data_IF_904998988961
#
_entry.id   IF_904998988961
#
_cell.length_a   1.000
_cell.length_b   1.000
_cell.length_c   1.000
_cell.angle_alpha   90.00
_cell.angle_beta   90.00
_cell.angle_gamma   90.00
#
_symmetry.space_group_name_H-M   'P 1'
#
loop_
_entity.id
_entity.type
_entity.pdbx_description
1 polymer ?
#
# COMPACT_ATOMS: atom_id res chain seq x y z
N UNK A 1 18.11 19.08 6.02
CA UNK A 1 19.06 19.94 6.16
C UNK A 1 17.98 20.40 7.87
N UNK A 2 17.06 20.72 7.87
CA UNK A 2 16.57 21.12 9.42
C UNK A 2 16.42 19.89 10.14
N UNK A 3 16.24 18.75 10.04
CA UNK A 3 16.62 17.70 10.74
C UNK A 3 17.97 17.35 11.32
N UNK A 4 18.87 17.98 10.45
CA UNK A 4 20.82 18.07 11.19
C UNK A 4 20.51 19.39 11.73
N UNK A 5 20.16 20.59 11.50
CA UNK A 5 20.29 21.79 12.39
C UNK A 5 19.76 21.37 14.07
N UNK A 6 18.93 20.71 14.11
CA UNK A 6 18.53 20.36 15.10
C UNK A 6 18.47 18.92 15.71
N UNK A 7 18.77 18.04 15.35
CA UNK A 7 19.33 16.86 15.71
C UNK A 7 20.03 16.29 15.77
N UNK A 8 21.05 17.27 15.28
CA UNK A 8 22.47 16.84 14.92
C UNK A 8 23.54 16.70 15.63
N UNK A 9 22.78 15.38 16.30
CA UNK A 9 23.75 14.38 17.15
C UNK A 9 24.66 13.04 16.06
N UNK A 10 25.35 12.75 15.72
CA UNK A 10 25.55 11.33 14.86
C UNK A 10 25.26 10.36 15.89
N UNK A 11 24.35 9.31 15.35
CA UNK A 11 23.74 8.41 16.34
C UNK A 11 24.90 7.52 17.09
N UNK A 12 24.41 6.92 18.29
CA UNK A 12 24.99 6.46 19.35
C UNK A 12 25.76 4.95 18.67
N UNK A 13 27.20 4.59 18.63
CA UNK A 13 27.83 3.76 18.70
C UNK A 13 26.70 2.40 18.55
N UNK A 14 26.44 2.07 20.06
CA UNK A 14 25.56 1.14 19.54
C UNK A 14 24.02 1.11 19.14
N UNK A 15 23.80 2.02 18.88
CA UNK A 15 22.43 1.82 17.58
C UNK A 15 23.02 1.62 16.31
N UNK A 16 24.52 2.12 15.89
CA UNK A 16 24.94 1.69 14.49
C UNK A 16 25.05 0.51 14.49
N UNK A 17 25.74 -0.04 15.53
CA UNK A 17 26.57 -1.77 15.63
C UNK A 17 25.00 -2.50 15.96
N UNK A 18 23.67 -2.08 15.82
CA UNK A 18 22.40 -2.74 16.13
C UNK A 18 22.21 -2.67 15.03
N UNK A 19 22.35 -1.62 13.98
CA UNK A 19 21.62 -1.47 12.89
C UNK A 19 22.20 -1.98 11.67
N UNK A 20 23.80 -2.17 11.84
CA UNK A 20 24.36 -3.36 11.26
C UNK A 20 23.99 -4.62 11.44
N UNK A 21 23.93 -5.30 12.28
CA UNK A 21 23.86 -6.49 12.75
C UNK A 21 22.25 -6.64 12.02
N UNK A 22 21.19 -5.91 12.25
CA UNK A 22 20.28 -6.16 11.01
C UNK A 22 20.07 -6.32 9.85
N UNK A 23 21.15 -5.15 9.24
CA UNK A 23 21.12 -5.25 8.04
C UNK A 23 22.02 -6.57 7.28
N UNK A 24 22.41 -7.60 8.48
CA UNK A 24 23.30 -8.48 8.13
C UNK A 24 22.50 -9.92 7.84
N UNK A 25 21.00 -9.79 8.53
CA UNK A 25 19.92 -10.48 8.62
C UNK A 25 18.99 -10.22 8.30
N UNK A 26 19.86 -11.37 6.43
CA UNK A 26 18.00 -11.07 5.45
C UNK A 26 17.69 -12.12 5.77
N UNK A 27 17.52 -12.98 6.36
CA UNK A 27 16.41 -14.27 6.42
C UNK A 27 15.00 -14.00 6.37
N UNK A 28 14.37 -12.68 7.39
CA UNK A 28 13.48 -12.26 7.25
C UNK A 28 12.92 -11.44 6.31
N UNK A 29 13.51 -10.93 5.33
CA UNK A 29 13.57 -10.24 4.59
C UNK A 29 12.80 -11.24 3.21
N UNK A 30 13.42 -12.23 2.75
CA UNK A 30 13.56 -12.88 1.58
C UNK A 30 12.38 -13.57 2.34
N UNK A 31 11.77 -13.90 3.56
CA UNK A 31 10.70 -14.72 4.05
C UNK A 31 8.96 -13.62 3.65
N UNK A 32 9.21 -12.51 4.13
CA UNK A 32 9.01 -11.54 3.73
C UNK A 32 8.25 -11.26 2.40
N UNK A 33 9.15 -11.46 1.77
CA UNK A 33 9.23 -10.98 -0.21
C UNK A 33 8.66 -11.95 -0.55
N UNK A 34 8.60 -13.56 0.01
CA UNK A 34 7.86 -14.56 -0.30
C UNK A 34 6.52 -14.35 -0.38
N UNK A 35 6.50 -13.72 1.10
CA UNK A 35 4.77 -13.63 1.82
C UNK A 35 4.15 -12.95 0.76
N UNK A 36 4.87 -11.64 0.43
CA UNK A 36 4.16 -10.62 -0.20
C UNK A 36 4.14 -11.07 -2.00
N UNK A 37 4.88 -11.53 -2.37
CA UNK A 37 4.89 -12.17 -3.30
C UNK A 37 3.70 -13.16 -3.95
N UNK A 38 3.64 -13.98 -3.32
CA UNK A 38 2.32 -14.57 -2.89
C UNK A 38 0.76 -13.54 -2.76
N UNK A 39 0.95 -12.52 -2.06
CA UNK A 39 -0.56 -11.70 -1.81
C UNK A 39 -0.56 -10.82 -3.19
N UNK A 40 0.27 -10.69 -4.02
CA UNK A 40 0.75 -9.80 -5.35
C UNK A 40 -0.36 -11.16 -6.21
N UNK A 41 0.28 -12.13 -6.33
CA UNK A 41 -0.31 -13.31 -6.93
C UNK A 41 -1.85 -13.57 -6.84
N UNK A 42 -1.93 -13.72 -5.22
CA UNK A 42 -3.27 -13.59 -5.25
C UNK A 42 -3.84 -12.53 -5.85
N UNK A 43 -3.38 -11.37 -5.55
CA UNK A 43 -4.23 -9.76 -6.47
C UNK A 43 -4.38 -9.96 -7.48
N UNK A 44 -3.26 -10.46 -8.26
CA UNK A 44 -3.36 -10.71 -10.11
C UNK A 44 -4.23 -11.44 -10.59
N UNK A 45 -4.65 -13.04 -9.83
CA UNK A 45 -5.76 -13.74 -10.44
C UNK A 45 -7.24 -13.02 -10.03
N UNK A 46 -7.36 -12.28 -8.72
CA UNK A 46 -8.79 -11.83 -8.46
C UNK A 46 -8.71 -10.40 -9.22
N UNK A 47 -7.93 -9.61 -9.68
CA UNK A 47 -8.32 -8.44 -10.06
C UNK A 47 -8.14 -8.01 -11.26
N UNK A 48 -7.41 -9.40 -11.96
CA UNK A 48 -7.17 -9.09 -13.10
C UNK A 48 -6.72 -7.91 -14.02
N UNK A 49 -7.85 -7.67 -15.10
CA UNK A 49 -7.41 -6.38 -15.84
C UNK A 49 -7.72 -5.18 -15.43
N UNK A 50 -8.69 -5.58 -13.80
CA UNK A 50 -9.68 -4.62 -13.83
C UNK A 50 -9.04 -3.50 -12.31
N UNK A 51 -9.54 -2.29 -12.93
CA UNK A 51 -9.17 -1.13 -12.24
C UNK A 51 -7.80 -0.51 -12.00
N UNK A 52 -7.09 -0.39 -13.46
CA UNK A 52 -5.88 -0.44 -13.94
C UNK A 52 -4.62 -1.10 -13.00
N UNK A 53 -5.65 -2.58 -12.63
CA UNK A 53 -4.24 -3.33 -11.50
C UNK A 53 -3.33 -3.55 -12.58
N UNK A 54 -1.66 -3.18 -11.93
CA UNK A 54 -0.55 -3.63 -12.40
C UNK A 54 0.44 -4.41 -11.13
N UNK A 55 0.70 -4.86 -11.28
CA UNK A 55 1.51 -6.04 -10.34
C UNK A 55 3.01 -4.87 -9.66
N UNK A 56 2.86 -4.47 -8.57
CA UNK A 56 3.95 -3.52 -8.03
C UNK A 56 5.35 -4.38 -8.01
N UNK A 57 6.58 -3.77 -8.67
CA UNK A 57 7.67 -4.25 -8.32
C UNK A 57 8.30 -4.29 -7.03
N UNK A 58 7.78 -3.96 -5.75
CA UNK A 58 7.75 -3.83 -4.71
C UNK A 58 7.09 -3.20 -3.58
N UNK A 59 6.95 -3.19 -2.41
CA UNK A 59 6.24 -2.74 -1.15
C UNK A 59 5.48 -3.50 -0.83
N UNK A 60 4.27 -2.95 -0.34
CA UNK A 60 2.88 -3.87 -0.10
C UNK A 60 1.72 -2.91 -0.38
N UNK A 61 1.02 -2.02 -1.04
CA UNK A 61 0.29 -1.39 -1.46
C UNK A 61 0.03 -1.58 -2.93
N UNK A 62 -1.26 -2.34 -3.61
CA UNK A 62 -1.94 -1.61 -4.82
C UNK A 62 -2.64 -0.29 -4.45
N UNK A 63 -2.43 0.08 -6.00
CA UNK A 63 -3.01 1.31 -6.06
C UNK A 63 -4.04 0.50 -7.50
N UNK A 64 -5.44 1.05 -7.00
CA UNK A 64 -6.61 1.12 -8.00
C UNK A 64 -7.11 2.31 -8.53
N UNK A 65 -7.23 2.13 -9.93
CA UNK A 65 -7.59 3.43 -10.66
C UNK A 65 -9.70 2.66 -10.60
N UNK A 66 -10.02 3.53 -9.79
CA UNK A 66 -11.67 3.16 -9.30
C UNK A 66 -12.45 4.82 -9.83
N UNK A 67 -12.01 5.33 -10.71
CA UNK A 67 -12.59 6.42 -11.34
C UNK A 67 -12.89 7.38 -10.09
N UNK A 68 -13.07 7.33 -8.81
CA UNK A 68 -13.64 8.08 -7.67
C UNK A 68 -13.27 7.41 -6.46
N UNK A 69 -12.18 8.08 -6.17
CA UNK A 69 -11.41 7.23 -5.26
C UNK A 69 -11.97 7.74 -3.70
N UNK A 70 -12.59 8.75 -3.54
CA UNK A 70 -13.49 8.87 -2.31
C UNK A 70 -15.03 8.31 -2.30
N UNK A 71 -15.58 8.38 -3.26
CA UNK A 71 -16.81 7.82 -3.38
C UNK A 71 -16.55 6.02 -3.09
N UNK A 72 -15.35 5.62 -3.90
CA UNK A 72 -15.38 3.74 -3.66
C UNK A 72 -15.36 3.75 -2.37
N UNK A 73 -14.24 4.63 -1.69
CA UNK A 73 -13.48 4.45 -0.18
C UNK A 73 -15.53 4.58 0.77
N UNK A 74 -15.91 5.06 0.54
CA UNK A 74 -17.61 5.42 0.86
C UNK A 74 -18.26 4.22 0.74
N UNK A 75 -17.99 3.65 -0.28
CA UNK A 75 -18.93 2.62 -0.78
C UNK A 75 -18.50 1.38 -0.18
N UNK A 76 -17.43 0.48 -0.19
CA UNK A 76 -16.50 -0.04 0.12
C UNK A 76 -16.71 0.03 1.70
N UNK A 77 -16.55 1.15 2.22
CA UNK A 77 -16.34 1.01 3.93
C UNK A 77 -18.15 0.48 3.98
N UNK A 78 -19.54 1.15 3.29
CA UNK A 78 -20.50 1.27 3.59
C UNK A 78 -21.24 -0.47 3.27
N UNK A 79 -21.07 -0.97 2.50
CA UNK A 79 -21.85 -2.21 1.37
C UNK A 79 -20.80 -2.99 1.77
N UNK A 80 -19.50 -3.36 1.93
CA UNK A 80 -18.62 -4.18 1.88
C UNK A 80 -17.38 -4.44 3.27
N UNK A 81 -17.84 -3.48 4.32
CA UNK A 81 -17.01 -3.18 5.72
C UNK A 81 -15.45 -3.45 5.63
N UNK A 82 -15.06 -2.42 4.58
CA UNK A 82 -13.48 -2.70 3.71
C UNK A 82 -12.86 -1.10 3.75
N UNK A 83 -12.12 -1.04 4.62
CA UNK A 83 -11.22 0.53 4.67
C UNK A 83 -10.16 0.14 4.01
N UNK A 84 -10.23 1.19 2.93
CA UNK A 84 -8.86 1.72 2.24
C UNK A 84 -8.51 3.12 2.43
N UNK A 85 -7.35 3.66 1.76
CA UNK A 85 -7.37 5.18 1.49
C UNK A 85 -7.51 5.55 0.21
N UNK A 86 -8.29 6.75 0.34
CA UNK A 86 -8.36 7.74 -1.21
C UNK A 86 -6.89 8.07 -1.46
N UNK A 87 -6.56 7.98 -2.56
CA UNK A 87 -5.52 8.44 -3.20
C UNK A 87 -5.31 10.18 -3.24
N UNK A 88 -6.64 10.76 -3.67
CA UNK A 88 -6.43 12.15 -3.08
C UNK A 88 -5.85 12.85 -1.70
N UNK A 89 -5.80 11.99 -0.61
CA UNK A 89 -5.39 12.33 0.68
C UNK A 89 -4.05 12.56 0.66
N UNK A 90 -3.41 11.66 -0.02
CA UNK A 90 -2.07 11.11 -0.73
C UNK A 90 -1.16 12.26 -1.66
N UNK A 91 -2.33 12.90 -1.99
CA UNK A 91 -1.60 13.69 -3.43
C UNK A 91 -2.01 15.70 -2.78
N UNK A 92 -0.81 16.08 -3.45
CA UNK A 92 -0.91 17.50 -2.95
C UNK A 92 -2.07 18.59 -3.98
N UNK A 93 -3.05 18.99 -3.79
CA UNK A 93 -3.98 19.86 -4.76
C UNK A 93 -3.04 21.02 -4.89
N UNK A 94 -2.21 21.70 -6.31
CA UNK A 94 -1.71 22.38 -6.49
C UNK A 94 -2.78 23.75 -6.72
N UNK A 95 -3.98 23.24 -7.14
CA UNK A 95 -4.79 24.47 -6.90
C UNK A 95 -5.18 24.57 -8.88
N UNK A 96 -4.06 24.38 -9.65
CA UNK A 96 -4.15 24.73 -11.07
C UNK A 96 -4.52 23.06 -11.62
N UNK A 97 -4.30 21.72 -11.41
CA UNK A 97 -4.28 20.31 -11.63
C UNK A 97 -5.09 19.93 -11.24
N UNK A 98 -6.20 18.68 -11.25
CA UNK A 98 -7.10 17.79 -11.12
C UNK A 98 -5.52 17.15 -9.91
N UNK A 99 -6.19 16.87 -8.63
CA UNK A 99 -5.79 16.04 -7.95
C UNK A 99 -5.11 14.88 -8.80
N UNK A 100 -3.95 14.17 -8.56
CA UNK A 100 -3.37 13.13 -9.37
C UNK A 100 -4.03 11.47 -8.51
N UNK A 101 -4.08 11.59 -7.65
CA UNK A 101 -4.74 10.96 -6.71
C UNK A 101 -6.30 10.47 -6.86
N UNK A 102 -7.12 11.70 -7.15
CA UNK A 102 -8.47 11.53 -7.13
C UNK A 102 -9.25 10.14 -7.55
N UNK A 103 -8.41 9.88 -8.87
CA UNK A 103 -8.95 8.47 -8.67
C UNK A 103 -8.96 7.39 -8.48
N UNK A 104 -7.86 7.15 -7.54
CA UNK A 104 -7.53 6.08 -7.45
C UNK A 104 -7.82 5.82 -5.56
N UNK A 105 -7.71 4.49 -5.66
CA UNK A 105 -7.51 3.87 -4.13
C UNK A 105 -6.87 3.08 -3.36
N UNK A 106 -5.84 3.17 -2.24
CA UNK A 106 -4.95 2.42 -1.67
C UNK A 106 -5.41 1.13 -0.98
N UNK A 107 -4.87 0.18 -1.42
CA UNK A 107 -5.25 -0.91 -1.03
C UNK A 107 -3.56 -1.54 -0.30
N UNK A 108 -3.68 -1.71 1.39
CA UNK A 108 -2.67 -2.44 1.83
C UNK A 108 -2.63 -3.99 2.28
N UNK A 109 -1.94 -4.69 1.49
CA UNK A 109 -1.84 -6.07 1.76
C UNK A 109 -0.84 -6.50 2.88
N UNK A 110 -1.38 -6.07 4.09
CA UNK A 110 -1.05 -6.35 5.20
C UNK A 110 -0.98 -7.47 6.09
N UNK A 111 -2.66 -7.89 5.77
CA UNK A 111 -3.16 -8.86 6.65
C UNK A 111 -3.11 -10.19 5.65
N UNK A 112 -2.94 -11.43 6.57
CA UNK A 112 -2.87 -12.88 5.99
C UNK A 112 -3.64 -13.09 4.62
N UNK A 113 -3.01 -14.23 3.77
CA UNK A 113 -3.57 -14.50 2.91
C UNK A 113 -4.89 -14.34 2.17
N UNK A 114 -5.76 -15.63 3.49
CA UNK A 114 -6.96 -15.72 3.49
C UNK A 114 -7.91 -14.67 3.90
N UNK A 115 -7.58 -13.31 4.29
CA UNK A 115 -8.16 -12.54 4.84
C UNK A 115 -7.88 -11.20 3.33
N UNK A 116 -6.90 -11.68 2.58
CA UNK A 116 -7.07 -10.55 1.56
C UNK A 116 -7.57 -10.85 0.48
N UNK A 117 -7.65 -12.49 0.33
CA UNK A 117 -8.47 -12.81 -0.75
C UNK A 117 -9.82 -12.77 -0.77
N UNK A 118 -10.07 -13.06 0.70
CA UNK A 118 -11.99 -12.37 0.74
C UNK A 118 -12.11 -10.53 0.81
N UNK A 119 -10.91 -10.16 1.21
CA UNK A 119 -11.47 -8.66 0.83
C UNK A 119 -10.92 -8.14 -0.39
N UNK A 120 -10.01 -8.62 -1.53
CA UNK A 120 -10.22 -7.83 -2.77
C UNK A 120 -11.24 -9.07 -3.44
N UNK A 121 -11.77 -10.31 -3.58
CA UNK A 121 -13.08 -10.45 -4.43
C UNK A 121 -14.04 -9.34 -3.43
N UNK A 122 -14.28 -9.23 -2.39
CA UNK A 122 -15.25 -8.22 -1.55
C UNK A 122 -15.05 -7.12 -2.41
N UNK A 123 -13.91 -6.63 -3.23
CA UNK A 123 -13.65 -5.03 -3.87
C UNK A 123 -14.38 -5.24 -4.95
N UNK A 124 -13.64 -6.14 -5.87
CA UNK A 124 -14.05 -6.42 -6.68
C UNK A 124 -15.45 -6.62 -7.10
N UNK A 125 -16.12 -7.44 -6.32
CA UNK A 125 -17.63 -7.35 -6.16
C UNK A 125 -18.70 -5.89 -6.20
N UNK A 126 -17.77 -5.21 -5.41
CA UNK A 126 -18.47 -3.86 -4.46
C UNK A 126 -18.59 -2.65 -5.93
N UNK A 127 -17.10 -2.53 -6.17
CA UNK A 127 -16.77 -1.26 -7.42
C UNK A 127 -17.18 -2.18 -8.68
N UNK A 128 -18.12 -3.55 -9.56
CA UNK A 128 -18.27 -3.59 -10.77
C UNK A 128 -19.24 -2.46 -11.03
#
# INVERSE_FOLDING_TARGET
RRLSEYGGSPSPLPVYAAATALWQDEDHVIANRALYGEKFDLAERILSNRFGFYRPQGGFFLWLDVGDGEAATKELWARAAIRVLPGSYLSADDGIHDNPGRRYIRVAMVHDKAVMEDALARISDTLS
#
